data_IF_252913367810
#
_entry.id   IF_252913367810
#
_cell.length_a   1.000
_cell.length_b   1.000
_cell.length_c   1.000
_cell.angle_alpha   90.00
_cell.angle_beta   90.00
_cell.angle_gamma   90.00
#
_symmetry.space_group_name_H-M   'P 1'
#
loop_
_entity.id
_entity.type
_entity.pdbx_description
1 polymer ?
#
# COMPACT_ATOMS: atom_id res chain seq x y z
N UNK A 1 22.46 29.12 -10.11
CA UNK A 1 22.22 27.81 -10.46
C UNK A 1 22.81 26.72 -8.83
N UNK A 2 21.66 26.49 -8.92
CA UNK A 2 21.25 24.86 -7.53
C UNK A 2 21.93 24.29 -7.99
N UNK A 3 23.17 23.65 -7.43
CA UNK A 3 23.82 22.16 -7.74
C UNK A 3 23.07 21.23 -7.51
N UNK A 4 21.62 20.65 -8.30
CA UNK A 4 21.69 19.20 -8.35
C UNK A 4 22.02 18.03 -8.16
N UNK A 5 22.98 18.21 -6.40
CA UNK A 5 23.41 17.03 -6.23
C UNK A 5 22.46 15.75 -6.41
N UNK A 6 23.18 14.67 -7.43
CA UNK A 6 22.36 13.37 -7.62
C UNK A 6 22.96 12.69 -6.35
N UNK A 7 21.46 12.25 -5.57
CA UNK A 7 22.05 10.86 -4.75
C UNK A 7 22.63 9.61 -4.75
N UNK A 8 23.56 9.50 -4.38
CA UNK A 8 24.08 8.19 -4.96
C UNK A 8 23.19 7.07 -3.54
N UNK A 9 22.13 6.71 -4.63
CA UNK A 9 20.96 5.90 -3.92
C UNK A 9 21.86 4.71 -3.50
N UNK A 10 22.70 3.33 -3.90
CA UNK A 10 23.35 2.72 -3.58
C UNK A 10 24.21 2.64 -2.27
N UNK A 11 24.79 3.89 -1.92
CA UNK A 11 25.31 4.26 -0.88
C UNK A 11 24.69 4.76 0.64
N UNK A 12 23.26 5.27 0.37
CA UNK A 12 22.37 5.64 1.20
C UNK A 12 21.75 4.31 1.83
N UNK A 13 21.34 3.03 0.86
CA UNK A 13 20.84 1.59 0.98
C UNK A 13 21.81 0.94 2.07
N UNK A 14 23.26 0.91 1.58
CA UNK A 14 24.27 0.87 2.15
C UNK A 14 24.45 1.76 3.43
N UNK A 15 24.41 2.52 3.75
CA UNK A 15 24.47 3.19 4.79
C UNK A 15 23.62 2.78 5.75
N UNK A 16 21.94 2.43 5.37
CA UNK A 16 20.71 2.71 6.37
C UNK A 16 20.65 1.03 6.30
N UNK A 17 21.27 0.16 5.75
CA UNK A 17 20.98 -1.01 5.98
C UNK A 17 22.25 -2.13 6.88
N UNK A 18 23.09 -1.51 6.99
CA UNK A 18 24.13 -2.29 7.32
C UNK A 18 25.26 -1.29 8.17
N UNK A 19 24.90 0.04 8.90
CA UNK A 19 25.32 0.94 9.89
C UNK A 19 24.05 0.76 10.96
N UNK A 20 24.33 -0.03 11.96
CA UNK A 20 23.63 -0.27 13.34
C UNK A 20 23.22 1.56 13.84
N UNK A 21 24.17 2.24 13.75
CA UNK A 21 23.89 3.15 14.32
C UNK A 21 22.49 4.38 13.85
N UNK A 22 23.02 4.30 12.81
CA UNK A 22 22.18 4.53 11.89
C UNK A 22 20.20 3.92 11.63
N UNK A 23 20.31 2.24 11.15
CA UNK A 23 19.18 1.40 11.78
C UNK A 23 18.87 1.85 13.02
N UNK A 24 19.71 2.13 13.96
CA UNK A 24 18.77 2.42 15.73
C UNK A 24 18.14 3.85 15.51
N UNK A 25 19.02 4.43 14.90
CA UNK A 25 18.34 5.80 14.91
C UNK A 25 17.07 6.41 14.36
N UNK A 26 16.96 5.59 13.06
CA UNK A 26 15.80 5.64 12.65
C UNK A 26 14.50 4.91 12.71
N UNK A 27 15.08 4.02 12.78
CA UNK A 27 14.41 2.46 12.76
C UNK A 27 13.64 1.98 11.81
N UNK A 28 12.59 0.72 11.60
CA UNK A 28 12.19 0.06 10.86
C UNK A 28 11.24 0.86 9.69
N UNK A 29 10.63 1.81 10.67
CA UNK A 29 9.55 3.15 9.62
C UNK A 29 10.56 4.34 8.96
N UNK A 30 11.57 4.07 9.78
CA UNK A 30 12.40 5.10 8.95
C UNK A 30 12.96 4.83 7.90
N UNK A 31 13.49 3.82 7.81
CA UNK A 31 14.16 2.68 6.59
C UNK A 31 12.51 2.43 5.34
N UNK A 32 11.52 2.33 5.82
CA UNK A 32 10.76 2.15 4.53
C UNK A 32 10.15 3.64 3.82
N UNK A 33 10.40 4.45 4.75
CA UNK A 33 10.30 6.21 4.07
C UNK A 33 11.21 6.56 3.44
N UNK A 34 13.14 6.33 3.71
CA UNK A 34 14.12 5.87 3.14
C UNK A 34 13.34 5.23 2.17
N UNK A 35 13.20 4.05 1.72
CA UNK A 35 12.85 3.09 0.67
C UNK A 35 12.20 3.82 -0.29
N UNK A 36 11.31 4.27 0.30
CA UNK A 36 9.53 5.08 -0.42
C UNK A 36 10.20 6.47 -1.19
N UNK A 37 10.88 7.02 -0.27
CA UNK A 37 11.75 8.25 -0.77
C UNK A 37 12.68 8.12 -1.98
N UNK A 38 13.12 7.05 -1.70
CA UNK A 38 14.70 6.96 -3.19
C UNK A 38 13.77 6.53 -4.30
N UNK A 39 12.95 5.35 -4.18
CA UNK A 39 12.41 4.67 -5.07
C UNK A 39 11.49 5.45 -6.15
N UNK A 40 10.72 6.77 -4.96
CA UNK A 40 9.92 7.95 -5.89
C UNK A 40 10.60 8.89 -6.35
N UNK A 41 11.90 9.11 -6.21
CA UNK A 41 13.02 10.36 -6.45
C UNK A 41 12.47 11.37 -5.40
N UNK A 42 12.72 11.31 -4.01
CA UNK A 42 12.38 12.52 -3.31
C UNK A 42 11.14 12.24 -2.70
N UNK A 43 11.02 13.58 -1.62
CA UNK A 43 9.77 13.40 -0.82
C UNK A 43 8.33 13.94 -1.57
N UNK A 44 8.77 14.96 -2.20
CA UNK A 44 7.85 15.69 -3.45
C UNK A 44 7.00 14.15 -3.98
N UNK A 45 7.95 13.61 -4.69
CA UNK A 45 6.99 12.12 -4.68
C UNK A 45 6.68 11.10 -4.19
N UNK A 46 6.85 11.57 -2.73
CA UNK A 46 6.33 10.27 -1.94
C UNK A 46 4.65 11.02 -1.97
N UNK A 47 4.65 12.49 -1.18
CA UNK A 47 3.34 13.20 -1.46
C UNK A 47 2.22 13.28 -2.26
N UNK A 48 3.47 13.52 -3.93
CA UNK A 48 2.52 13.19 -5.26
C UNK A 48 1.69 11.71 -5.29
N UNK A 49 2.62 10.71 -4.75
CA UNK A 49 1.98 9.42 -5.09
C UNK A 49 1.27 9.41 -3.88
N UNK A 50 1.16 9.44 -2.42
CA UNK A 50 0.03 9.35 -1.16
C UNK A 50 -1.11 10.30 -2.48
N UNK A 51 -1.48 11.59 -2.65
CA UNK A 51 -2.42 12.99 -3.39
C UNK A 51 -3.09 10.90 -4.90
N UNK A 52 -1.90 11.11 -5.24
CA UNK A 52 -2.89 10.65 -6.42
C UNK A 52 -3.42 9.02 -6.42
N UNK A 53 -2.96 8.03 -4.86
CA UNK A 53 -3.67 7.19 -4.63
C UNK A 53 -4.91 7.79 -3.58
N UNK A 54 -5.13 8.74 -3.14
CA UNK A 54 -6.26 9.56 -2.91
C UNK A 54 -7.55 9.98 -3.49
N UNK A 55 -6.71 10.20 -4.71
CA UNK A 55 -7.37 10.97 -6.17
C UNK A 55 -7.62 9.78 -6.88
N UNK A 56 -7.36 8.48 -7.21
CA UNK A 56 -7.64 7.09 -7.79
C UNK A 56 -8.90 6.82 -6.77
N UNK A 57 -8.87 7.35 -5.59
CA UNK A 57 -10.02 6.56 -4.72
C UNK A 57 -11.39 7.26 -4.33
N UNK A 58 -11.30 8.65 -4.73
CA UNK A 58 -12.34 9.56 -4.45
C UNK A 58 -13.10 9.72 -6.20
N UNK A 59 -13.10 8.69 -7.00
CA UNK A 59 -13.54 8.45 -8.42
C UNK A 59 -14.95 7.47 -7.91
N UNK A 60 -14.43 6.68 -7.24
CA UNK A 60 -15.26 5.63 -6.65
C UNK A 60 -16.96 6.02 -6.06
N UNK A 61 -17.36 6.85 -5.93
CA UNK A 61 -18.22 7.51 -5.14
C UNK A 61 -18.04 8.25 -3.62
N UNK A 62 -19.46 8.37 -3.33
CA UNK A 62 -19.39 9.06 -1.95
C UNK A 62 -18.78 8.16 -0.56
N UNK A 63 -17.52 9.06 0.10
CA UNK A 63 -16.52 8.33 0.65
C UNK A 63 -16.22 9.19 1.79
N UNK A 64 -16.71 8.52 3.11
CA UNK A 64 -15.98 9.89 4.33
C UNK A 64 -14.86 9.94 4.63
N UNK A 65 -14.04 11.17 4.74
CA UNK A 65 -13.23 12.00 5.13
C UNK A 65 -11.79 10.74 5.66
N UNK A 66 -12.77 10.33 6.66
CA UNK A 66 -12.23 8.92 7.52
C UNK A 66 -11.74 7.95 6.55
N UNK A 67 -12.87 7.48 5.96
CA UNK A 67 -12.57 6.37 5.09
C UNK A 67 -11.21 6.17 4.38
N UNK A 68 -11.83 7.94 3.06
CA UNK A 68 -10.84 7.72 2.07
C UNK A 68 -9.27 7.91 3.05
N UNK A 69 -9.05 8.42 4.51
CA UNK A 69 -7.54 9.06 4.62
C UNK A 69 -7.18 7.09 4.61
N UNK A 70 -8.19 6.27 5.60
CA UNK A 70 -7.89 4.71 6.07
C UNK A 70 -7.17 4.20 4.64
N UNK A 71 -8.00 4.03 3.53
CA UNK A 71 -7.91 3.51 2.12
C UNK A 71 -6.86 4.32 1.24
N UNK A 72 -6.40 5.45 1.46
CA UNK A 72 -5.15 6.17 1.07
C UNK A 72 -4.15 5.45 1.63
N UNK A 73 -4.14 5.33 3.27
CA UNK A 73 -3.02 4.67 3.92
C UNK A 73 -2.85 3.36 3.63
N UNK A 74 -3.77 2.61 3.48
CA UNK A 74 -3.35 1.21 3.11
C UNK A 74 -3.08 1.07 1.61
N UNK A 75 -3.73 1.71 0.54
CA UNK A 75 -2.92 1.65 -0.54
C UNK A 75 -2.16 2.12 -0.75
N UNK A 76 -1.25 3.05 -0.41
CA UNK A 76 0.01 3.68 -0.41
C UNK A 76 1.08 3.19 -0.06
N UNK A 77 0.92 2.04 1.02
CA UNK A 77 1.77 1.31 1.97
C UNK A 77 1.86 -0.45 1.57
N UNK A 78 0.89 -0.37 0.93
CA UNK A 78 0.74 -2.04 0.58
C UNK A 78 1.29 -2.43 -0.81
N UNK A 79 2.28 -3.69 -1.31
CA UNK A 79 2.63 -3.65 -2.52
C UNK A 79 1.78 -4.27 -3.14
N UNK A 80 2.05 -4.08 -4.50
CA UNK A 80 0.81 -4.11 -5.54
C UNK A 80 0.31 -5.77 -5.64
N UNK A 81 -0.77 -5.79 -6.35
CA UNK A 81 -1.40 -6.59 -6.55
C UNK A 81 -0.36 -8.33 -7.16
N UNK A 82 0.44 -7.96 -7.55
CA UNK A 82 1.20 -8.96 -8.28
C UNK A 82 2.21 -9.31 -7.24
N UNK A 83 2.71 -8.28 -6.51
CA UNK A 83 3.85 -8.37 -5.45
C UNK A 83 3.02 -9.24 -4.42
N UNK A 84 2.06 -9.50 -4.31
CA UNK A 84 1.18 -9.89 -2.93
C UNK A 84 0.58 -10.41 -3.49
N UNK A 85 0.25 -11.44 -4.44
CA UNK A 85 -0.39 -12.37 -4.54
C UNK A 85 -0.63 -13.52 -3.42
N UNK A 86 -0.28 -13.92 -2.55
CA UNK A 86 -0.74 -14.85 -1.70
C UNK A 86 -1.49 -14.14 -0.40
N UNK A 87 -1.61 -12.77 -0.38
CA UNK A 87 -1.90 -11.90 0.36
C UNK A 87 -3.62 -11.68 -0.34
N UNK A 88 -3.10 -11.90 -1.64
CA UNK A 88 -4.67 -11.07 -2.43
C UNK A 88 -5.21 -12.51 -2.53
N UNK A 89 -5.10 -13.26 -2.58
CA UNK A 89 -5.90 -15.02 -2.27
C UNK A 89 -6.46 -15.19 -1.46
N UNK A 90 -5.58 -14.93 -0.29
CA UNK A 90 -6.49 -15.21 1.37
C UNK A 90 -7.43 -13.97 1.99
N UNK A 91 -6.97 -12.77 1.03
CA UNK A 91 -7.99 -11.99 1.49
C UNK A 91 -9.21 -12.08 1.06
N UNK A 92 -8.97 -12.23 -0.28
CA UNK A 92 -10.48 -12.65 -1.51
C UNK A 92 -11.14 -14.01 -1.01
N UNK A 93 -10.24 -14.53 -0.10
CA UNK A 93 -11.13 -15.71 0.56
C UNK A 93 -11.74 -15.48 2.01
N UNK A 94 -11.49 -14.35 2.46
CA UNK A 94 -11.96 -13.70 3.30
C UNK A 94 -13.76 -13.11 2.70
N UNK A 95 -13.09 -12.38 1.89
CA UNK A 95 -14.38 -11.62 1.43
C UNK A 95 -15.16 -12.51 1.00
N UNK A 96 -14.61 -13.82 0.18
CA UNK A 96 -15.95 -14.97 -0.11
C UNK A 96 -16.68 -15.55 0.99
N UNK A 97 -15.83 -15.50 1.96
CA UNK A 97 -16.39 -16.27 3.50
C UNK A 97 -17.67 -15.78 4.50
N UNK A 98 -17.21 -14.13 4.37
CA UNK A 98 -17.55 -13.09 4.90
C UNK A 98 -16.94 -13.12 6.26
N UNK A 99 -17.03 -12.22 7.40
CA UNK A 99 -16.35 -12.38 8.68
C UNK A 99 -18.03 -12.67 9.78
N UNK A 100 -18.15 -13.88 9.89
CA UNK A 100 -19.21 -13.97 10.92
C UNK A 100 -19.17 -13.55 12.22
N UNK A 101 -18.25 -13.25 12.62
CA UNK A 101 -18.27 -12.60 14.44
C UNK A 101 -18.09 -10.93 14.28
N UNK A 102 -17.67 -10.71 12.67
CA UNK A 102 -18.08 -9.30 13.16
C UNK A 102 -19.71 -8.61 12.23
N UNK A 103 -20.61 -10.20 11.87
CA UNK A 103 -21.67 -10.07 11.11
C UNK A 103 -21.32 -9.03 9.29
N UNK A 104 -20.52 -9.60 8.96
CA UNK A 104 -20.05 -9.23 7.57
C UNK A 104 -20.73 -10.05 6.56
N UNK A 105 -21.65 -10.07 5.73
CA UNK A 105 -21.77 -11.22 4.75
C UNK A 105 -20.34 -10.88 3.83
N UNK A 106 -20.64 -12.20 2.96
CA UNK A 106 -20.15 -12.61 1.73
C UNK A 106 -20.03 -11.21 1.06
N UNK A 107 -18.76 -10.80 0.63
CA UNK A 107 -19.02 -9.32 -0.21
C UNK A 107 -18.55 -9.90 -2.05
N UNK A 108 -19.11 -11.07 -2.21
CA UNK A 108 -19.01 -11.12 -3.76
C UNK A 108 -20.49 -10.77 -4.21
N UNK A 109 -19.92 -10.04 -5.66
CA UNK A 109 -21.15 -9.78 -6.93
C UNK A 109 -21.92 -11.36 -6.73
N UNK A 110 -23.06 -10.60 -7.27
CA UNK A 110 -24.70 -11.68 -7.21
C UNK A 110 -23.96 -12.74 -8.95
N UNK A 111 -23.30 -12.21 -9.57
CA UNK A 111 -22.82 -12.66 -10.48
C UNK A 111 -21.97 -13.76 -10.87
N UNK A 112 -20.81 -13.58 -9.33
CA UNK A 112 -19.86 -14.93 -9.24
C UNK A 112 -20.11 -15.25 -8.43
N UNK A 113 -21.18 -15.15 -7.67
CA UNK A 113 -22.15 -16.15 -6.65
C UNK A 113 -23.04 -16.95 -7.70
N UNK A 114 -23.59 -16.88 -8.34
CA UNK A 114 -24.13 -17.83 -9.46
C UNK A 114 -23.01 -18.76 -10.22
N UNK A 115 -22.15 -18.42 -10.48
CA UNK A 115 -21.20 -19.18 -11.84
C UNK A 115 -19.85 -20.05 -10.52
N UNK A 116 -20.00 -19.68 -8.74
CA UNK A 116 -19.55 -20.68 -8.05
C UNK A 116 -20.55 -21.73 -7.66
N UNK A 117 -22.12 -21.04 -7.49
CA UNK A 117 -23.22 -22.34 -7.36
C UNK A 117 -23.06 -23.17 -8.93
N UNK A 118 -22.70 -22.58 -10.05
CA UNK A 118 -23.25 -24.05 -10.83
C UNK A 118 -21.79 -24.72 -11.17
N UNK A 119 -21.28 -24.58 -10.64
CA UNK A 119 -20.19 -25.59 -10.87
C UNK A 119 -20.19 -26.68 -9.81
N UNK A 120 -21.32 -27.10 -8.75
CA UNK A 120 -21.47 -28.51 -7.85
C UNK A 120 -22.38 -29.08 -8.49
#
# INVERSE_FOLDING_TARGET
>A
KIALTVVNEDKVYETIYTNETVYSLIGPEGCIAVDISLGKRGTEAVVESVYSAMGSQNQLGPISNETLTLRTKINWRMPTALTAERAVKEIANIYIKGDKEKGLKSHISPVIQSAVRGNR
#
